data_IF_801076418832
#
_entry.id   IF_801076418832
#
_cell.length_a   1.000
_cell.length_b   1.000
_cell.length_c   1.000
_cell.angle_alpha   90.00
_cell.angle_beta   90.00
_cell.angle_gamma   90.00
#
_symmetry.space_group_name_H-M   'P 1'
#
loop_
_entity.id
_entity.type
_entity.pdbx_description
1 polymer ?
#
# COMPACT_ATOMS: atom_id res chain seq x y z
N UNK A 1 -10.34 -9.78 3.84
CA UNK A 1 -10.15 -10.83 2.82
C UNK A 1 -9.27 -12.23 3.47
N UNK A 2 -9.31 -12.51 2.91
CA UNK A 2 -8.60 -14.01 3.25
C UNK A 2 -7.22 -14.38 1.78
N UNK A 3 -6.34 -14.68 1.76
CA UNK A 3 -5.74 -15.43 0.46
C UNK A 3 -4.76 -16.73 1.18
N UNK A 4 -4.75 -17.40 0.26
CA UNK A 4 -4.25 -18.53 1.30
C UNK A 4 -2.88 -19.66 0.42
N UNK A 5 -2.38 -18.45 -0.54
CA UNK A 5 -0.99 -18.36 -1.67
C UNK A 5 -1.58 -19.03 -2.89
N UNK A 6 -2.94 -19.48 -3.34
CA UNK A 6 -3.40 -19.69 -4.26
C UNK A 6 -4.89 -19.19 -4.66
N UNK A 7 -5.57 -18.82 -3.76
CA UNK A 7 -6.88 -18.46 -4.03
C UNK A 7 -6.96 -17.53 -2.86
N UNK A 8 -7.97 -16.40 -3.23
CA UNK A 8 -8.30 -15.35 -1.94
C UNK A 8 -9.86 -15.25 -2.50
N UNK A 9 -10.09 -14.32 -1.31
CA UNK A 9 -11.83 -13.89 -1.14
C UNK A 9 -11.49 -12.32 -0.42
N UNK A 10 -12.66 -11.44 -1.22
CA UNK A 10 -12.72 -10.14 -0.29
C UNK A 10 -14.33 -10.09 0.48
N UNK A 11 -14.77 -9.75 1.59
CA UNK A 11 -16.05 -9.71 2.08
C UNK A 11 -15.91 -7.99 1.89
N UNK A 12 -17.03 -8.12 0.91
CA UNK A 12 -17.57 -6.80 0.74
C UNK A 12 -19.40 -6.49 1.15
N UNK A 13 -19.78 -6.22 1.73
CA UNK A 13 -21.34 -5.78 2.15
C UNK A 13 -21.47 -7.04 2.64
N UNK A 14 -21.19 -8.03 4.10
CA UNK A 14 -21.29 -9.59 4.18
C UNK A 14 -21.13 -10.42 3.05
N UNK A 15 -20.61 -10.35 1.78
CA UNK A 15 -20.71 -11.39 0.67
C UNK A 15 -19.21 -11.68 0.24
N UNK A 16 -18.79 -12.65 0.02
CA UNK A 16 -17.59 -13.36 0.07
C UNK A 16 -17.44 -13.11 -1.72
N UNK A 17 -16.94 -12.28 -2.12
CA UNK A 17 -16.34 -11.74 -3.72
C UNK A 17 -15.31 -12.98 -3.54
N UNK A 18 -14.67 -14.30 -4.56
CA UNK A 18 -13.66 -14.42 -4.94
C UNK A 18 -12.69 -13.92 -5.43
N UNK A 19 -11.51 -13.67 -5.79
CA UNK A 19 -10.71 -12.61 -6.16
C UNK A 19 -10.56 -13.16 -7.68
N UNK A 20 -10.21 -12.47 -8.68
CA UNK A 20 -10.04 -12.96 -9.86
C UNK A 20 -8.58 -13.00 -9.90
N UNK A 21 -8.40 -13.93 -12.00
CA UNK A 21 -6.88 -14.25 -11.67
C UNK A 21 -5.70 -13.29 -11.64
N UNK A 22 -6.46 -12.32 -12.20
CA UNK A 22 -5.34 -10.96 -12.26
C UNK A 22 -5.01 -10.29 -10.74
N UNK A 23 -6.18 -10.06 -9.62
CA UNK A 23 -5.85 -10.22 -8.55
C UNK A 23 -5.03 -11.02 -7.86
N UNK A 24 -5.27 -12.45 -8.13
CA UNK A 24 -4.62 -13.53 -7.56
C UNK A 24 -3.01 -13.72 -7.97
N UNK A 25 -2.65 -12.98 -9.34
CA UNK A 25 -1.24 -13.13 -9.68
C UNK A 25 -0.67 -11.62 -8.95
N UNK A 26 -1.01 -10.57 -8.44
CA UNK A 26 -1.44 -9.62 -7.71
C UNK A 26 -0.71 -9.92 -6.57
N UNK A 27 -1.54 -10.48 -5.89
CA UNK A 27 -1.00 -11.13 -4.46
C UNK A 27 -0.11 -11.92 -4.49
N UNK A 28 -0.06 -12.87 -4.97
CA UNK A 28 1.45 -14.10 -5.46
C UNK A 28 2.98 -13.14 -5.43
N UNK A 29 2.61 -11.65 -6.25
CA UNK A 29 3.71 -10.90 -6.37
C UNK A 29 4.54 -9.99 -5.37
N UNK A 30 3.10 -10.04 -4.10
CA UNK A 30 3.45 -9.00 -2.88
C UNK A 30 4.61 -9.98 -1.93
N UNK A 31 5.78 -9.87 -1.99
CA UNK A 31 6.54 -10.57 -0.94
C UNK A 31 6.93 -10.32 0.58
N UNK A 32 5.60 -9.27 1.14
CA UNK A 32 5.63 -8.92 2.53
C UNK A 32 5.08 -8.21 2.92
N UNK A 33 5.38 -7.50 3.93
CA UNK A 33 4.93 -6.24 4.69
C UNK A 33 5.45 -4.45 3.94
N UNK A 34 6.67 -4.92 3.58
CA UNK A 34 7.69 -3.87 3.41
C UNK A 34 7.79 -4.32 1.55
N UNK A 35 7.28 -3.35 1.10
CA UNK A 35 7.26 -3.51 -0.87
C UNK A 35 8.87 -3.19 -1.20
N UNK A 36 9.50 -2.24 -0.45
CA UNK A 36 10.76 -1.18 -0.72
C UNK A 36 11.96 -2.09 -0.25
N UNK A 37 11.61 -3.26 0.08
CA UNK A 37 12.49 -4.28 0.31
C UNK A 37 13.01 -5.09 -1.01
N UNK A 38 12.01 -5.27 -2.00
CA UNK A 38 11.73 -5.88 -2.83
C UNK A 38 11.70 -5.03 -4.16
N UNK A 39 12.36 -3.91 -4.14
CA UNK A 39 12.02 -3.28 -5.63
C UNK A 39 13.70 -3.09 -5.73
N UNK A 40 13.42 -3.35 -7.27
CA UNK A 40 15.00 -3.73 -7.83
C UNK A 40 14.72 -1.91 -7.70
N UNK A 41 16.55 -1.14 -7.89
CA UNK A 41 16.89 0.13 -8.56
C UNK A 41 16.21 0.78 -10.02
N UNK A 42 15.98 -0.50 -11.23
CA UNK A 42 15.85 -0.68 -12.17
C UNK A 42 14.34 0.16 -12.82
N UNK A 43 13.48 -0.19 -11.58
CA UNK A 43 12.02 0.06 -11.99
C UNK A 43 11.94 1.43 -10.52
N UNK A 44 13.02 2.72 -10.48
CA UNK A 44 12.89 3.27 -9.66
C UNK A 44 13.15 4.75 -10.51
N UNK A 45 12.69 5.77 -10.34
CA UNK A 45 12.81 7.23 -11.01
C UNK A 45 12.44 8.21 -9.94
N UNK A 46 13.76 8.97 -9.83
CA UNK A 46 13.46 10.32 -8.83
C UNK A 46 13.01 11.25 -9.72
N UNK A 47 11.61 11.38 -9.01
CA UNK A 47 10.99 12.66 -10.38
C UNK A 47 11.37 13.86 -9.73
N UNK A 48 11.10 14.24 -8.41
CA UNK A 48 11.58 15.17 -7.95
C UNK A 48 11.52 15.35 -6.28
N UNK A 49 12.12 16.84 -5.65
CA UNK A 49 12.26 17.01 -4.50
C UNK A 49 10.92 17.90 -3.91
N UNK A 50 9.86 17.50 -3.52
CA UNK A 50 8.89 18.42 -3.73
C UNK A 50 8.35 18.38 -2.14
N UNK A 51 7.43 19.10 -2.01
CA UNK A 51 6.39 19.53 -0.35
C UNK A 51 5.27 18.97 -0.28
N UNK A 52 4.59 18.25 0.75
CA UNK A 52 3.30 17.75 1.17
C UNK A 52 3.17 18.21 2.53
N UNK A 53 1.80 19.17 2.64
CA UNK A 53 1.71 19.67 3.88
C UNK A 53 2.88 20.49 4.75
N UNK A 54 3.70 20.58 4.17
CA UNK A 54 4.62 21.39 4.79
C UNK A 54 5.74 20.21 4.95
N UNK A 55 6.27 19.68 4.67
CA UNK A 55 6.62 18.41 4.38
C UNK A 55 7.67 18.36 3.32
N UNK A 56 9.21 18.42 3.59
CA UNK A 56 9.65 17.63 2.22
C UNK A 56 9.82 16.71 1.85
N UNK A 57 9.62 16.37 0.66
CA UNK A 57 9.41 14.54 0.39
C UNK A 57 10.28 14.57 -0.95
N UNK A 58 10.72 13.25 -1.12
CA UNK A 58 10.93 12.26 -2.14
C UNK A 58 10.21 11.43 -3.20
N UNK A 59 9.37 12.55 -4.44
CA UNK A 59 8.53 11.84 -5.27
C UNK A 59 9.15 10.70 -6.07
N UNK A 60 9.06 9.23 -5.85
CA UNK A 60 9.69 8.61 -6.88
C UNK A 60 8.71 8.14 -7.69
N UNK A 61 8.62 7.24 -8.59
CA UNK A 61 8.20 6.87 -9.44
C UNK A 61 8.71 5.29 -9.41
N UNK A 62 8.08 4.74 -9.82
CA UNK A 62 7.77 3.08 -9.15
C UNK A 62 7.26 2.34 -10.59
N UNK A 63 7.82 1.71 -11.50
CA UNK A 63 7.53 1.02 -12.30
C UNK A 63 7.29 -0.51 -12.22
N UNK A 64 6.27 -1.44 -12.30
CA UNK A 64 5.78 -2.37 -12.31
C UNK A 64 4.75 -3.32 -13.17
N UNK A 65 5.38 -4.00 -14.11
CA UNK A 65 4.36 -4.36 -15.24
C UNK A 65 3.88 -3.72 -15.73
N UNK A 66 4.62 -2.79 -16.37
CA UNK A 66 4.30 -1.98 -17.42
C UNK A 66 3.25 -0.90 -16.99
N UNK A 67 2.77 -0.50 -15.39
CA UNK A 67 2.54 0.10 -14.85
C UNK A 67 3.78 1.18 -14.01
N UNK A 68 3.02 2.40 -13.81
CA UNK A 68 3.53 3.79 -13.14
C UNK A 68 3.06 3.35 -11.67
N UNK A 69 3.48 3.90 -10.52
CA UNK A 69 3.05 4.40 -9.27
C UNK A 69 3.97 5.62 -8.76
N UNK A 70 3.13 6.38 -8.08
CA UNK A 70 4.14 7.07 -7.13
C UNK A 70 3.99 6.76 -5.30
N UNK A 71 5.66 6.87 -5.25
CA UNK A 71 5.27 6.87 -3.63
C UNK A 71 6.41 8.37 -3.52
N UNK A 72 5.83 8.70 -1.76
CA UNK A 72 6.85 9.84 -1.64
C UNK A 72 7.00 9.86 -0.53
N UNK A 73 8.06 9.97 -0.11
CA UNK A 73 8.97 9.48 1.28
C UNK A 73 9.20 11.10 1.93
N UNK A 74 9.24 11.10 2.92
CA UNK A 74 9.89 12.33 3.64
C UNK A 74 11.48 12.24 3.77
N UNK A 75 11.58 13.31 3.89
CA UNK A 75 13.38 13.19 3.26
C UNK A 75 14.77 13.61 4.62
N UNK A 76 13.36 13.44 5.83
CA UNK A 76 14.28 13.80 7.19
C UNK A 76 13.93 12.28 7.99
N UNK A 77 13.08 11.40 7.64
CA UNK A 77 12.45 10.17 8.54
C UNK A 77 12.90 9.09 7.61
N UNK A 78 12.54 9.45 6.32
CA UNK A 78 12.64 8.23 5.26
C UNK A 78 11.36 7.69 5.06
N UNK A 79 10.24 7.53 6.15
CA UNK A 79 9.09 7.36 6.28
C UNK A 79 8.18 7.22 4.61
N UNK A 80 7.37 6.33 4.17
CA UNK A 80 6.65 7.10 3.15
C UNK A 80 4.99 7.58 3.70
N UNK A 81 5.09 8.87 2.85
CA UNK A 81 3.88 9.72 3.52
C UNK A 81 2.77 9.65 2.32
N UNK A 82 3.16 8.80 1.31
CA UNK A 82 2.03 8.81 0.10
C UNK A 82 2.24 8.22 -0.55
N UNK A 83 1.09 7.25 -1.11
CA UNK A 83 1.40 6.71 -3.14
C UNK A 83 -0.14 7.07 -3.43
N UNK A 84 0.29 7.21 -4.84
CA UNK A 84 -0.71 7.39 -5.75
C UNK A 84 -0.20 6.28 -6.90
N UNK A 85 -1.78 5.90 -7.16
CA UNK A 85 -1.63 4.82 -7.96
C UNK A 85 -2.95 5.06 -9.12
N UNK A 86 -2.60 5.14 -10.83
CA UNK A 86 -3.82 5.68 -10.88
C UNK A 86 -4.58 4.00 -12.01
N UNK A 87 -5.20 3.36 -11.57
CA UNK A 87 -6.11 2.59 -12.56
C UNK A 87 -7.47 2.73 -13.49
N UNK A 88 -7.10 2.25 -14.94
CA UNK A 88 -7.85 2.39 -15.59
C UNK A 88 -9.41 1.23 -15.15
N UNK A 89 -10.44 1.29 -14.95
CA UNK A 89 -11.54 0.21 -15.06
C UNK A 89 -12.99 1.09 -16.12
N UNK A 90 -13.19 0.41 -16.16
CA UNK A 90 -14.37 0.49 -17.85
C UNK A 90 -14.11 1.49 -18.70
N UNK A 91 -12.80 2.19 -19.02
CA UNK A 91 -12.51 2.99 -19.71
C UNK A 91 -12.83 4.08 -19.08
N UNK A 92 -12.36 4.40 -17.86
CA UNK A 92 -12.05 5.55 -16.91
C UNK A 92 -10.54 5.14 -15.97
N UNK A 93 -10.13 6.59 -16.03
CA UNK A 93 -8.78 6.59 -14.92
C UNK A 93 -9.57 6.82 -14.06
N UNK A 94 -9.17 6.05 -12.76
CA UNK A 94 -9.29 7.00 -11.47
C UNK A 94 -8.13 6.63 -10.01
N UNK A 95 -7.40 7.50 -10.06
CA UNK A 95 -6.24 7.80 -9.47
C UNK A 95 -6.69 7.62 -7.81
N UNK A 96 -6.03 7.03 -6.78
CA UNK A 96 -5.96 6.68 -5.67
C UNK A 96 -4.89 7.36 -4.98
N UNK A 97 -5.32 8.03 -4.25
CA UNK A 97 -4.35 8.76 -3.30
C UNK A 97 -4.22 7.97 -1.73
N UNK A 98 -3.37 7.41 -1.21
CA UNK A 98 -3.20 7.00 -0.03
C UNK A 98 -2.00 7.69 0.86
N UNK A 99 -2.13 8.44 1.80
CA UNK A 99 -1.71 9.46 2.92
C UNK A 99 -1.22 8.28 3.89
N UNK A 100 -0.23 8.49 4.62
CA UNK A 100 0.12 7.45 5.50
C UNK A 100 0.34 8.67 6.95
N UNK A 101 0.17 8.72 7.97
CA UNK A 101 0.90 9.70 9.05
C UNK A 101 0.57 8.63 10.23
N UNK A 102 0.67 9.63 11.44
CA UNK A 102 1.25 8.94 12.98
C UNK A 102 1.77 8.07 13.24
N UNK A 103 2.96 7.87 12.83
CA UNK A 103 3.93 6.98 12.88
C UNK A 103 4.55 6.43 14.26
N UNK A 104 4.46 5.42 14.88
CA UNK A 104 4.54 5.16 15.83
C UNK A 104 5.68 3.51 15.84
N UNK A 105 6.51 3.50 16.98
CA UNK A 105 7.38 2.21 16.95
C UNK A 105 6.74 0.95 17.32
N UNK A 106 6.62 0.39 16.78
CA UNK A 106 6.11 -1.07 17.35
C UNK A 106 7.63 -2.19 17.34
N UNK A 107 7.89 -2.28 18.15
CA UNK A 107 9.30 -3.27 18.12
C UNK A 107 10.24 -2.87 17.48
N UNK A 108 10.83 -1.57 17.20
CA UNK A 108 11.73 -1.30 16.58
C UNK A 108 11.69 -0.81 15.10
N UNK A 109 10.52 -0.93 14.27
CA UNK A 109 9.45 -0.59 13.44
C UNK A 109 9.03 0.06 13.45
N UNK A 110 8.70 1.39 12.40
CA UNK A 110 7.83 2.34 12.25
C UNK A 110 6.72 2.43 11.76
N UNK A 111 5.40 2.32 12.29
CA UNK A 111 4.01 2.00 11.59
C UNK A 111 3.74 2.84 10.99
N UNK A 112 2.59 3.07 10.63
CA UNK A 112 1.48 4.68 10.40
C UNK A 112 0.56 3.67 10.96
N UNK A 113 -0.13 5.14 12.23
CA UNK A 113 -1.40 4.26 12.64
C UNK A 113 -2.49 5.20 12.44
N UNK A 114 -2.14 5.89 10.88
CA UNK A 114 -3.25 6.21 10.21
C UNK A 114 -3.45 6.66 9.02
N UNK A 115 -4.44 5.58 7.85
CA UNK A 115 -4.48 5.99 6.51
C UNK A 115 -5.15 6.78 6.22
N UNK A 116 -4.86 7.16 5.09
CA UNK A 116 -6.19 8.23 4.55
C UNK A 116 -6.08 7.82 3.23
N UNK A 117 -7.46 7.04 2.13
CA UNK A 117 -7.21 6.70 0.90
C UNK A 117 -8.35 7.63 0.62
N UNK A 118 -7.93 8.22 -0.46
CA UNK A 118 -9.02 8.93 -1.36
C UNK A 118 -8.95 8.52 -2.78
N UNK A 119 -9.94 8.44 -3.18
CA UNK A 119 -10.57 7.83 -4.60
C UNK A 119 -11.32 8.50 -5.06
N UNK A 120 -11.67 9.35 -6.22
CA UNK A 120 -12.35 10.09 -6.84
C UNK A 120 -12.95 11.41 -5.79
N UNK A 121 -14.44 10.89 -6.03
CA UNK A 121 -15.27 11.68 -4.99
C UNK A 121 -15.00 10.90 -3.06
N UNK A 122 -14.91 9.65 -3.49
CA UNK A 122 -14.64 8.95 -2.10
C UNK A 122 -13.63 9.24 -0.91
N UNK A 123 -13.77 9.16 -0.07
CA UNK A 123 -12.18 9.56 1.23
C UNK A 123 -12.88 8.46 2.17
N UNK A 124 -11.76 7.72 2.53
CA UNK A 124 -11.68 6.92 4.07
C UNK A 124 -11.23 6.84 4.62
N UNK A 125 -10.80 7.17 6.01
CA UNK A 125 -9.71 7.42 6.98
C UNK A 125 -9.98 6.37 7.84
N UNK A 126 -8.91 5.53 8.38
CA UNK A 126 -8.47 4.09 8.58
C UNK A 126 -7.48 4.42 10.25
N UNK A 127 -8.21 4.40 11.18
CA UNK A 127 -7.13 4.77 12.47
C UNK A 127 -6.78 2.91 12.85
N UNK A 128 -5.64 2.88 13.11
CA UNK A 128 -4.86 1.17 13.74
C UNK A 128 -5.14 2.01 15.66
N UNK A 129 -6.08 1.08 15.69
CA UNK A 129 -6.15 0.93 17.09
C UNK A 129 -4.79 0.27 18.13
N UNK A 130 -4.09 -0.89 17.43
CA UNK A 130 -3.10 -2.35 17.73
C UNK A 130 -2.64 -2.29 16.68
N UNK A 131 -1.32 -2.79 17.44
CA UNK A 131 -0.01 -3.03 16.21
C UNK A 131 0.38 -4.69 17.15
N UNK A 132 0.64 -5.60 16.60
CA UNK A 132 1.58 -6.52 17.11
C UNK A 132 1.98 -7.91 16.11
N UNK A 133 3.53 -7.45 16.20
CA UNK A 133 4.24 -8.32 15.55
C UNK A 133 4.80 -9.60 16.35
N UNK A 134 4.78 -10.42 15.45
CA UNK A 134 5.21 -11.97 15.68
C UNK A 134 4.44 -12.45 16.77
N UNK A 135 3.11 -12.07 17.32
CA UNK A 135 2.47 -12.54 18.32
C UNK A 135 0.88 -13.58 18.08
N UNK A 136 1.23 -14.35 18.72
CA UNK A 136 0.02 -15.31 18.63
C UNK A 136 -0.37 -16.27 17.03
N UNK A 137 0.03 -15.60 15.65
CA UNK A 137 -0.21 -16.28 14.71
C UNK A 137 0.22 -17.91 14.53
N UNK A 138 -0.66 -18.46 13.61
CA UNK A 138 -0.27 -19.80 13.70
C UNK A 138 -0.17 -20.07 11.98
N UNK A 139 -0.01 -21.05 11.21
CA UNK A 139 0.21 -21.34 10.25
C UNK A 139 -1.22 -21.77 9.86
N UNK A 140 -2.52 -21.67 10.24
CA UNK A 140 -3.60 -22.47 9.95
C UNK A 140 -4.21 -21.00 10.04
N UNK A 141 -4.03 -19.73 10.29
CA UNK A 141 -4.80 -18.45 10.42
C UNK A 141 -4.47 -18.17 9.04
N UNK A 142 -3.63 -18.73 7.84
CA UNK A 142 -3.46 -18.22 6.89
C UNK A 142 -3.96 -19.10 5.58
N UNK A 143 -5.08 -19.82 5.62
CA UNK A 143 -5.76 -20.90 5.18
C UNK A 143 -7.03 -20.80 4.96
#
# INVERSE_FOLDING_TARGET
QNFDGENGYMVQQGQRIPMDEKDVSSRKSNKGLFDELFMESSNLELVSKTTIDGTDVYKIKVTKDDKSSYRYYDVETGYLLRTEETNETQGQSITTVTDYSNYKDVNGVMMPYTMKVTAGPQAFTFETTEVKINEGVTAEDFN
#
